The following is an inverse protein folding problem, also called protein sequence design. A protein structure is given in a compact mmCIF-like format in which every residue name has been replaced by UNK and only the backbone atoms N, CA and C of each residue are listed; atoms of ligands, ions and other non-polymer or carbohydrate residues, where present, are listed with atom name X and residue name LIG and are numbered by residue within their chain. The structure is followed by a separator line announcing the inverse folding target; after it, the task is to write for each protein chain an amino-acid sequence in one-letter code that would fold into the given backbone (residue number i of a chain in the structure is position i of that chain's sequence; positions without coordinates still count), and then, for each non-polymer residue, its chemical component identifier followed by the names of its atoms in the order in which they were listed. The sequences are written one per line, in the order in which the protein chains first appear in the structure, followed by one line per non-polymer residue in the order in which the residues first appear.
data_IF_713385828395
#
_entry.id   IF_713385828395
#
_cell.length_a   1.000
_cell.length_b   1.000
_cell.length_c   1.000
_cell.angle_alpha   90.00
_cell.angle_beta   90.00
_cell.angle_gamma   90.00
#
_symmetry.space_group_name_H-M   'P 1'
#
loop_
_entity.id
_entity.type
_entity.pdbx_description
1 polymer ?
#
# COMPACT_ATOMS: atom_id res chain seq x y z
N UNK A 1 -9.93 -16.18 -16.46
CA UNK A 1 -9.67 -15.22 -15.32
C UNK A 1 -7.95 -14.22 -15.88
N UNK A 2 -7.42 -15.10 -16.26
CA UNK A 2 -5.73 -14.69 -16.90
C UNK A 2 -6.54 -13.74 -17.88
N UNK A 3 -6.95 -14.69 -19.16
CA UNK A 3 -7.20 -13.70 -20.20
C UNK A 3 -7.76 -12.59 -20.22
N UNK A 4 -8.87 -12.66 -19.34
CA UNK A 4 -9.86 -11.48 -19.32
C UNK A 4 -8.76 -10.27 -18.53
N UNK A 5 -8.17 -10.76 -17.83
CA UNK A 5 -7.03 -9.57 -16.98
C UNK A 5 -6.05 -9.34 -17.84
N UNK A 6 -5.59 -9.97 -18.74
CA UNK A 6 -4.50 -9.18 -19.92
C UNK A 6 -5.13 -8.84 -20.93
N UNK A 7 -6.33 -8.80 -21.02
CA UNK A 7 -7.27 -8.15 -22.02
C UNK A 7 -7.14 -6.86 -22.28
N UNK A 8 -6.89 -6.15 -23.56
CA UNK A 8 -6.85 -4.65 -23.98
C UNK A 8 -7.77 -3.87 -23.48
N UNK A 9 -8.82 -4.87 -23.87
CA UNK A 9 -10.40 -4.33 -22.99
C UNK A 9 -10.58 -5.21 -22.39
N UNK A 10 -10.73 -5.51 -21.17
CA UNK A 10 -10.80 -6.32 -19.91
C UNK A 10 -13.33 -5.85 -19.78
N UNK A 11 -13.50 -6.98 -19.55
CA UNK A 11 -15.37 -6.97 -19.58
C UNK A 11 -15.10 -5.92 -18.17
N UNK A 12 -16.48 -4.98 -18.42
CA UNK A 12 -17.18 -4.25 -17.31
C UNK A 12 -17.23 -4.52 -16.29
N UNK A 13 -17.59 -5.74 -15.93
CA UNK A 13 -17.79 -6.48 -14.86
C UNK A 13 -16.87 -7.47 -14.08
N UNK A 14 -15.77 -7.26 -14.44
CA UNK A 14 -14.27 -7.74 -14.65
C UNK A 14 -14.03 -7.21 -12.70
N UNK A 15 -13.51 -6.40 -12.75
CA UNK A 15 -13.43 -5.43 -11.39
C UNK A 15 -14.64 -6.00 -10.39
N UNK A 16 -15.95 -5.89 -10.34
CA UNK A 16 -16.73 -6.44 -9.18
C UNK A 16 -16.39 -8.22 -9.23
N UNK A 17 -16.61 -8.86 -10.13
CA UNK A 17 -16.24 -9.94 -10.08
C UNK A 17 -14.47 -10.43 -9.60
N UNK A 18 -13.51 -9.89 -9.37
CA UNK A 18 -12.48 -9.74 -9.27
C UNK A 18 -12.82 -9.47 -7.18
N UNK A 19 -13.62 -8.51 -6.80
CA UNK A 19 -13.45 -8.06 -5.75
C UNK A 19 -14.16 -8.86 -4.89
N UNK A 20 -15.17 -9.36 -5.65
CA UNK A 20 -16.22 -10.25 -4.81
C UNK A 20 -15.25 -11.97 -4.63
N UNK A 21 -14.98 -12.40 -5.79
CA UNK A 21 -13.86 -13.25 -5.84
C UNK A 21 -13.01 -13.51 -4.34
N UNK A 22 -12.28 -12.18 -4.17
CA UNK A 22 -10.61 -12.10 -3.39
C UNK A 22 -11.55 -11.80 -2.19
N UNK A 23 -13.22 -11.96 -1.34
CA UNK A 23 -13.49 -11.91 -0.20
C UNK A 23 -13.36 -13.28 0.50
N UNK A 24 -13.72 -14.60 -0.76
CA UNK A 24 -12.50 -15.57 0.11
C UNK A 24 -11.48 -15.55 0.37
N UNK A 25 -11.23 -16.70 1.06
CA UNK A 25 -9.41 -17.23 1.15
C UNK A 25 -9.17 -17.68 0.35
N UNK A 26 -9.61 -18.77 -0.22
CA UNK A 26 -9.62 -19.23 -2.02
C UNK A 26 -9.15 -18.62 -2.90
N UNK A 27 -10.23 -17.11 -2.84
CA UNK A 27 -10.32 -16.85 -4.11
C UNK A 27 -8.96 -15.78 -3.99
N UNK A 28 -8.61 -15.20 -3.04
CA UNK A 28 -7.30 -14.41 -2.27
C UNK A 28 -5.67 -14.90 -2.68
N UNK A 29 -5.81 -16.70 -2.39
CA UNK A 29 -4.33 -17.83 -2.49
C UNK A 29 -4.59 -17.68 -4.18
N UNK A 30 -5.29 -17.62 -5.02
CA UNK A 30 -5.30 -17.86 -6.03
C UNK A 30 -5.42 -16.67 -7.03
N UNK A 31 -5.31 -15.53 -6.53
CA UNK A 31 -5.27 -14.54 -6.84
C UNK A 31 -3.09 -13.97 -6.11
N UNK A 32 -2.96 -14.41 -5.30
CA UNK A 32 -1.73 -14.44 -4.94
C UNK A 32 -0.64 -15.65 -5.31
N UNK A 33 -1.18 -16.33 -6.59
CA UNK A 33 -0.40 -17.67 -7.45
C UNK A 33 1.01 -17.07 -7.16
N UNK A 34 1.84 -18.43 -7.09
CA UNK A 34 3.55 -18.27 -7.13
C UNK A 34 4.11 -17.81 -7.81
N UNK A 35 3.52 -18.00 -9.21
CA UNK A 35 4.09 -16.88 -10.44
C UNK A 35 3.76 -15.65 -10.20
N UNK A 36 2.82 -15.01 -9.72
CA UNK A 36 2.83 -13.39 -9.59
C UNK A 36 2.12 -13.19 -10.49
N UNK A 37 1.37 -13.60 -11.83
CA UNK A 37 0.63 -12.95 -13.18
C UNK A 37 -0.62 -12.93 -12.40
N UNK A 38 -1.59 -13.40 -11.56
CA UNK A 38 -2.65 -12.51 -11.30
C UNK A 38 -2.77 -11.26 -10.71
N UNK A 39 -1.27 -10.92 -9.79
CA UNK A 39 -1.90 -9.85 -8.93
C UNK A 39 -0.84 -8.88 -9.98
N UNK A 40 0.17 -9.13 -10.05
CA UNK A 40 0.84 -8.44 -11.56
C UNK A 40 -0.11 -7.49 -12.40
N UNK A 41 -1.12 -8.36 -13.24
CA UNK A 41 -1.92 -8.14 -13.82
C UNK A 41 -3.05 -7.08 -12.92
N UNK A 42 -3.73 -7.15 -11.76
CA UNK A 42 -4.53 -6.68 -11.01
C UNK A 42 -3.95 -5.00 -11.16
N UNK A 43 -2.33 -4.84 -10.83
CA UNK A 43 -1.67 -3.86 -10.24
C UNK A 43 -1.48 -3.38 -12.01
N UNK A 44 -1.50 -3.77 -13.10
CA UNK A 44 -1.67 -2.61 -14.07
C UNK A 44 -2.71 -2.67 -14.36
N UNK A 45 -3.81 -2.93 -14.09
CA UNK A 45 -5.41 -2.23 -14.51
C UNK A 45 -5.65 -0.89 -13.46
N UNK A 46 -5.06 -1.06 -12.48
CA UNK A 46 -4.51 0.69 -11.89
C UNK A 46 -3.60 1.38 -12.70
N UNK A 47 -2.93 1.44 -13.48
CA UNK A 47 -2.12 2.02 -14.31
C UNK A 47 -3.05 2.90 -15.95
N UNK A 48 -3.40 1.38 -16.39
CA UNK A 48 -4.34 1.48 -17.51
C UNK A 48 -5.69 2.67 -17.48
N UNK A 49 -5.46 3.38 -18.77
CA UNK A 49 -6.42 4.31 -18.97
C UNK A 49 -7.93 3.56 -18.93
N UNK A 50 -8.56 2.63 -17.59
CA UNK A 50 -9.93 2.17 -17.77
C UNK A 50 -10.47 2.88 -17.24
N UNK A 51 -11.85 2.81 -17.32
CA UNK A 51 -13.07 3.12 -16.15
C UNK A 51 -13.09 3.54 -15.16
N UNK A 52 -13.24 3.75 -14.29
CA UNK A 52 -13.32 4.16 -12.67
C UNK A 52 -13.79 2.45 -12.04
N UNK A 53 -14.53 1.87 -12.45
CA UNK A 53 -15.29 0.97 -12.14
C UNK A 53 -14.78 -0.01 -12.01
N UNK A 54 -14.13 -0.38 -13.04
CA UNK A 54 -12.78 -1.54 -13.23
C UNK A 54 -11.51 -1.35 -12.03
N UNK A 55 -10.57 0.00 -12.19
CA UNK A 55 -9.95 0.17 -11.54
C UNK A 55 -10.15 -0.07 -9.94
N UNK A 56 -11.66 0.38 -9.58
CA UNK A 56 -11.87 0.43 -7.90
C UNK A 56 -12.15 -1.15 -7.87
N UNK A 57 -12.50 -2.14 -9.42
CA UNK A 57 -12.93 -3.16 -8.07
C UNK A 57 -11.50 -4.07 -8.39
N UNK A 58 -10.35 -4.05 -9.30
CA UNK A 58 -9.05 -4.45 -9.10
C UNK A 58 -7.99 -3.81 -7.76
N UNK A 59 -8.62 -2.60 -7.49
CA UNK A 59 -8.08 -2.39 -6.06
C UNK A 59 -8.77 -2.63 -5.04
N UNK A 60 -9.77 -2.82 -5.04
CA UNK A 60 -11.00 -3.60 -4.08
C UNK A 60 -10.58 -5.22 -3.71
N UNK A 61 -10.52 -5.53 -5.32
CA UNK A 61 -9.29 -7.43 -5.04
C UNK A 61 -7.63 -7.28 -4.40
N UNK A 62 -7.24 -6.40 -4.60
CA UNK A 62 -6.10 -6.25 -4.15
C UNK A 62 -5.79 -5.73 -2.46
N UNK A 63 -6.66 -4.82 -2.35
CA UNK A 63 -7.30 -4.17 -0.72
C UNK A 63 -7.38 -6.06 -0.04
N UNK A 64 -7.98 -6.80 -0.38
CA UNK A 64 -8.66 -7.88 -0.58
C UNK A 64 -7.36 -8.99 -0.27
N UNK A 65 -6.28 -9.03 -0.94
CA UNK A 65 -5.03 -9.76 -0.86
C UNK A 65 -4.29 -9.46 0.11
N UNK A 66 -4.32 -8.35 0.77
CA UNK A 66 -3.42 -7.50 2.03
C UNK A 66 -3.68 -8.17 3.03
N UNK A 67 -5.09 -8.94 3.56
CA UNK A 67 -5.25 -9.69 4.41
C UNK A 67 -4.49 -11.11 4.52
N UNK A 68 -4.01 -10.82 3.47
CA UNK A 68 -2.80 -12.37 3.67
C UNK A 68 -1.39 -11.61 3.74
N UNK A 69 -0.96 -11.68 5.17
CA UNK A 69 0.19 -11.04 5.97
C UNK A 69 1.72 -11.70 5.22
N UNK A 70 1.52 -13.22 5.47
CA UNK A 70 2.65 -13.67 4.78
C UNK A 70 2.74 -13.40 3.45
N UNK A 71 2.25 -12.74 2.49
CA UNK A 71 2.54 -12.33 1.41
C UNK A 71 2.98 -11.03 0.97
N UNK A 72 3.39 -10.33 2.11
CA UNK A 72 3.61 -8.76 2.16
C UNK A 72 4.89 -8.55 1.69
N UNK A 73 5.80 -9.42 2.38
CA UNK A 73 7.20 -9.21 1.92
C UNK A 73 7.14 -9.54 0.49
N UNK A 74 6.67 -10.43 -0.02
CA UNK A 74 6.79 -11.01 -1.50
C UNK A 74 5.82 -9.95 -2.79
N UNK A 75 4.70 -9.55 -2.11
CA UNK A 75 4.49 -8.38 -2.81
C UNK A 75 5.38 -6.87 -3.25
N UNK A 76 5.70 -6.81 -1.65
CA UNK A 76 6.47 -5.35 -1.93
C UNK A 76 8.19 -6.01 -2.34
N UNK A 77 8.58 -7.32 -2.62
CA UNK A 77 9.43 -7.25 -3.82
C UNK A 77 9.69 -6.98 -4.70
N UNK A 78 10.72 -7.69 -5.26
CA UNK A 78 11.21 -6.79 -6.31
C UNK A 78 10.46 -7.50 -7.85
N UNK A 79 9.88 -9.05 -7.22
CA UNK A 79 9.07 -9.66 -8.16
C UNK A 79 7.84 -8.94 -8.75
N UNK A 80 6.97 -8.28 -7.73
CA UNK A 80 5.58 -8.18 -7.82
C UNK A 80 5.72 -6.67 -7.92
N UNK A 81 6.47 -5.83 -7.02
CA UNK A 81 6.59 -4.04 -6.66
C UNK A 81 5.50 -3.46 -6.91
N UNK A 82 4.66 -4.08 -5.53
CA UNK A 82 3.50 -3.92 -5.34
C UNK A 82 3.70 -1.91 -4.88
N UNK A 83 4.57 -1.64 -3.89
CA UNK A 83 4.79 -0.31 -3.39
C UNK A 83 4.54 0.80 -4.57
N UNK A 84 5.27 0.67 -6.07
CA UNK A 84 5.30 1.73 -7.10
C UNK A 84 4.25 1.77 -7.38
N UNK A 85 3.76 0.53 -7.60
CA UNK A 85 2.04 0.60 -8.52
C UNK A 85 1.10 1.66 -7.70
N UNK A 86 0.65 0.78 -6.69
CA UNK A 86 0.16 1.45 -5.41
C UNK A 86 0.20 3.41 -5.41
N UNK A 87 1.82 3.59 -5.47
CA UNK A 87 1.97 5.09 -5.19
C UNK A 87 1.74 5.91 -6.55
N UNK A 88 1.96 5.54 -7.49
CA UNK A 88 1.93 5.80 -9.06
C UNK A 88 0.57 6.96 -9.09
N UNK A 89 -0.40 6.56 -9.24
CA UNK A 89 -2.12 6.77 -9.04
C UNK A 89 -1.86 8.17 -7.99
N UNK A 90 -1.30 8.00 -7.29
CA UNK A 90 -1.30 9.18 -6.27
C UNK A 90 -0.26 10.23 -6.05
N UNK A 91 0.92 9.97 -7.22
CA UNK A 91 1.74 11.19 -7.73
C UNK A 91 1.11 12.02 -8.75
N UNK A 92 1.42 13.04 -8.38
CA UNK A 92 1.17 14.11 -9.65
C UNK A 92 2.32 14.97 -10.29
N UNK A 93 2.47 16.03 -10.98
CA UNK A 93 3.56 17.15 -11.17
C UNK A 93 3.70 17.89 -9.92
N UNK A 94 4.30 17.23 -8.87
CA UNK A 94 4.34 18.36 -8.01
C UNK A 94 6.21 18.43 -7.99
N UNK A 95 6.28 19.79 -8.31
CA UNK A 95 8.06 20.04 -7.80
C UNK A 95 8.24 19.57 -6.43
N UNK A 96 8.96 18.55 -6.59
CA UNK A 96 9.94 17.81 -5.35
C UNK A 96 11.49 18.32 -5.51
N UNK A 97 12.42 18.54 -4.52
CA UNK A 97 13.34 18.85 -4.40
C UNK A 97 13.72 18.00 -4.49
N UNK A 98 15.36 17.75 -5.23
CA UNK A 98 16.26 16.95 -5.90
C UNK A 98 16.55 16.01 -4.52
N UNK A 99 16.30 16.30 -3.76
CA UNK A 99 16.79 15.09 -2.33
C UNK A 99 15.56 14.38 -1.89
N UNK A 100 14.56 14.62 -2.33
CA UNK A 100 12.97 14.38 -2.38
C UNK A 100 13.01 13.37 -3.12
N UNK A 101 13.37 13.38 -4.68
CA UNK A 101 13.24 13.02 -5.80
C UNK A 101 13.93 11.58 -5.55
N UNK A 102 15.50 11.79 -4.96
CA UNK A 102 16.25 10.75 -5.13
C UNK A 102 15.51 9.43 -3.70
N UNK A 103 15.05 10.05 -3.15
CA UNK A 103 14.54 9.25 -2.29
C UNK A 103 13.09 8.38 -2.85
N UNK A 104 12.68 8.73 -3.73
CA UNK A 104 11.76 7.92 -4.76
C UNK A 104 11.86 6.65 -4.98
N UNK A 105 10.99 6.11 -5.23
CA UNK A 105 10.96 5.07 -6.48
C UNK A 105 11.89 5.28 -7.66
N UNK A 106 12.33 4.99 -8.76
CA UNK A 106 12.95 5.03 -10.10
C UNK A 106 11.61 5.70 -10.72
N UNK A 107 10.27 4.75 -10.75
CA UNK A 107 9.35 4.68 -11.36
C UNK A 107 8.14 6.32 -11.15
N UNK A 108 8.85 6.98 -10.10
CA UNK A 108 8.07 7.98 -9.32
C UNK A 108 8.92 9.05 -9.80
N UNK A 109 10.45 9.03 -10.18
CA UNK A 109 11.62 10.04 -10.11
C UNK A 109 11.10 11.22 -11.25
N UNK A 110 10.74 10.28 -12.40
CA UNK A 110 10.50 11.31 -13.52
C UNK A 110 9.09 10.92 -14.37
N UNK A 111 8.44 11.73 -13.64
CA UNK A 111 6.78 11.62 -14.19
C UNK A 111 6.77 11.93 -15.51
N UNK A 112 5.96 11.29 -17.03
CA UNK A 112 5.53 12.08 -17.86
C UNK A 112 4.84 13.46 -17.73
N UNK A 113 4.56 14.59 -18.24
CA UNK A 113 4.09 15.81 -18.37
C UNK A 113 2.40 15.64 -18.36
N UNK A 114 2.04 14.51 -19.00
CA UNK A 114 0.79 13.81 -18.79
C UNK A 114 -0.03 13.08 -17.68
N UNK A 115 1.37 13.03 -17.30
CA UNK A 115 0.88 12.29 -15.88
C UNK A 115 -0.29 13.18 -14.91
N UNK A 116 -1.24 12.22 -14.07
CA UNK A 116 -2.30 12.71 -13.63
C UNK A 116 -2.19 11.77 -11.99
N UNK A 117 -2.35 12.61 -10.78
CA UNK A 117 -3.05 11.72 -9.85
C UNK A 117 -4.39 11.45 -10.51
N UNK A 118 -4.79 10.32 -9.90
CA UNK A 118 -6.04 9.63 -9.74
C UNK A 118 -7.26 10.44 -9.68
N UNK A 119 -8.21 10.96 -10.08
CA UNK A 119 -8.78 11.96 -10.06
C UNK A 119 -10.48 11.10 -9.77
N UNK A 120 -10.60 10.26 -9.26
CA UNK A 120 -11.51 9.65 -8.10
C UNK A 120 -10.93 9.51 -6.47
N UNK A 121 -11.50 10.42 -5.83
CA UNK A 121 -11.71 10.65 -4.89
C UNK A 121 -11.22 9.32 -4.14
N UNK A 122 -12.23 8.43 -4.30
CA UNK A 122 -12.70 7.20 -3.46
C UNK A 122 -11.69 6.16 -3.85
N UNK A 123 -10.98 6.43 -5.28
CA UNK A 123 -9.83 5.31 -5.27
C UNK A 123 -8.94 5.64 -4.77
N UNK A 124 -8.77 7.48 -4.77
CA UNK A 124 -7.31 7.70 -3.87
C UNK A 124 -7.42 6.92 -2.30
N UNK A 125 -8.72 7.23 -1.47
CA UNK A 125 -8.73 6.80 -0.46
C UNK A 125 -8.61 5.14 -0.24
N UNK A 126 -9.39 4.63 -1.14
CA UNK A 126 -8.75 3.22 -1.16
C UNK A 126 -7.07 2.44 -1.73
N UNK A 127 -6.56 3.33 -2.35
CA UNK A 127 -4.72 3.41 -2.56
C UNK A 127 -4.13 3.65 -1.11
N UNK A 128 -4.50 4.74 -0.43
CA UNK A 128 -4.19 4.85 0.97
C UNK A 128 -4.59 3.78 2.09
N UNK A 129 -5.47 3.31 1.79
CA UNK A 129 -5.78 2.19 2.72
C UNK A 129 -5.19 0.76 2.45
N UNK A 130 -5.09 0.61 1.54
CA UNK A 130 -4.30 -0.52 0.87
C UNK A 130 -3.09 -0.13 1.32
N UNK A 131 -2.50 0.61 0.85
CA UNK A 131 -0.81 0.77 1.36
C UNK A 131 -0.97 0.94 2.83
N UNK A 132 -1.14 1.45 3.64
CA UNK A 132 -1.56 1.27 5.12
C UNK A 132 -1.33 -0.38 5.22
N UNK A 133 -2.64 -1.27 4.74
CA UNK A 133 -2.49 -2.42 5.21
C UNK A 133 -1.67 -3.27 4.94
N UNK A 134 -0.54 -3.10 3.48
CA UNK A 134 0.40 -3.85 2.86
C UNK A 134 1.93 -3.27 3.88
N UNK A 135 1.65 -1.64 4.32
CA UNK A 135 3.38 -0.83 4.68
C UNK A 135 3.13 -1.31 6.43
N UNK A 136 1.89 -1.30 7.24
CA UNK A 136 2.36 -1.42 8.59
C UNK A 136 2.03 -3.15 8.80
N UNK A 137 3.14 -3.59 8.52
CA UNK A 137 4.17 -5.04 8.79
C UNK A 137 3.78 -5.59 10.29
N UNK A 138 3.34 -6.27 10.95
CA UNK A 138 3.40 -7.09 11.87
C UNK A 138 1.66 -7.20 12.47
N UNK A 139 0.71 -8.68 12.86
CA UNK A 139 0.16 -8.23 13.52
C UNK A 139 0.55 -8.24 15.02
N UNK A 140 0.14 -7.47 16.04
CA UNK A 140 1.01 -7.25 17.33
C UNK A 140 0.87 -8.88 17.79
N UNK A 141 2.28 -9.05 18.45
CA UNK A 141 2.33 -10.77 19.27
C UNK A 141 1.28 -10.66 20.16
N UNK A 142 0.53 -12.00 19.96
CA UNK A 142 -0.37 -12.33 20.94
C UNK A 142 -0.35 -11.46 22.47
N UNK A 143 -0.96 -10.35 22.78
CA UNK A 143 -0.54 -10.15 24.12
C UNK A 143 0.39 -8.24 24.15
N UNK A 144 0.22 -8.05 22.77
CA UNK A 144 0.66 -6.65 22.33
C UNK A 144 -0.58 -5.95 21.92
N UNK A 145 -1.65 -6.62 22.55
CA UNK A 145 -3.10 -5.88 21.72
C UNK A 145 -3.79 -4.66 22.58
N UNK A 146 -3.45 -4.55 23.44
CA UNK A 146 -3.48 -3.18 24.77
C UNK A 146 -2.54 -3.08 25.39
N UNK A 147 -1.98 -1.69 24.77
CA UNK A 147 -1.19 -1.13 24.89
C UNK A 147 -0.78 -0.57 26.59
N UNK A 148 -1.55 -0.67 26.87
CA UNK A 148 -1.81 -0.63 28.81
C UNK A 148 -1.34 -1.90 29.44
N UNK A 149 -1.44 -2.69 28.89
CA UNK A 149 -0.77 -4.16 29.18
C UNK A 149 0.36 -4.41 29.24
N UNK A 150 0.87 -3.63 27.92
CA UNK A 150 1.87 -4.38 27.36
C UNK A 150 3.71 -3.82 28.52
N UNK A 151 4.09 -5.01 28.66
CA UNK A 151 5.73 -4.60 29.32
C UNK A 151 6.45 -3.81 28.50
N UNK A 152 6.93 -2.64 28.95
CA UNK A 152 7.57 -1.99 28.31
C UNK A 152 9.45 -2.00 28.63
N UNK A 153 10.41 -2.68 27.42
CA UNK A 153 11.94 -3.34 27.91
C UNK A 153 12.24 -2.06 28.53
N UNK A 154 12.83 -2.12 29.53
CA UNK A 154 13.87 -1.42 30.29
C UNK A 154 14.68 -0.38 29.74
N UNK A 155 15.58 -0.37 28.53
CA UNK A 155 15.68 0.04 27.50
C UNK A 155 15.23 1.48 26.88
N UNK A 156 13.94 1.21 26.59
CA UNK A 156 12.90 2.17 26.15
C UNK A 156 12.11 2.79 27.79
N UNK A 157 12.20 2.28 28.52
CA UNK A 157 11.52 3.06 29.57
C UNK A 157 13.18 3.62 30.37
N UNK A 158 14.16 3.74 30.33
CA UNK A 158 15.35 4.37 30.55
C UNK A 158 15.55 5.79 28.97
N UNK A 159 15.29 5.44 28.35
CA UNK A 159 15.36 6.41 26.61
C UNK A 159 14.11 7.37 26.90
N UNK A 160 12.76 6.92 27.34
CA UNK A 160 11.84 7.99 27.37
C UNK A 160 12.23 8.53 29.29
N UNK A 161 12.42 8.04 30.15
CA UNK A 161 12.88 9.06 31.27
C UNK A 161 13.90 10.05 30.63
N UNK A 162 14.61 9.69 30.15
CA UNK A 162 15.74 10.43 29.50
C UNK A 162 15.33 11.85 28.55
N UNK A 163 14.84 11.87 27.78
CA UNK A 163 13.93 12.81 26.93
C UNK A 163 12.51 13.41 27.79
N UNK A 164 12.28 13.01 29.38
CA UNK A 164 11.69 13.83 29.33
C UNK A 164 11.99 14.77 30.19
N UNK A 165 13.18 14.11 31.01
CA UNK A 165 14.82 14.88 31.66
C UNK A 165 14.91 16.06 30.87
N UNK A 166 15.64 15.84 29.82
CA UNK A 166 15.56 16.76 28.43
C UNK A 166 14.86 17.89 28.34
N UNK A 167 13.91 17.45 27.78
CA UNK A 167 12.53 18.16 28.15
C UNK A 167 12.22 19.51 29.13
N UNK A 168 11.88 18.94 30.51
CA UNK A 168 12.19 19.43 31.89
C UNK A 168 13.48 20.66 31.40
N UNK A 169 14.53 20.66 31.39
CA UNK A 169 15.45 21.09 31.56
C UNK A 169 15.37 21.97 30.19
N UNK A 170 14.88 21.88 29.43
CA UNK A 170 14.90 23.13 28.60
C UNK A 170 13.55 24.30 29.03
N UNK A 171 12.74 23.90 29.33
CA UNK A 171 11.52 24.70 29.72
C UNK A 171 12.17 25.94 31.12
N UNK A 172 13.49 25.58 31.87
CA UNK A 172 13.89 26.00 32.79
C UNK A 172 15.00 27.46 32.23
N UNK A 173 14.95 27.53 30.75
CA UNK A 173 15.74 28.21 30.88
C UNK A 173 15.80 29.60 29.68
N UNK A 174 14.09 29.41 29.79
CA UNK A 174 13.42 30.80 29.18
C UNK A 174 12.62 31.84 30.26
N UNK A 175 13.03 31.74 30.95
CA UNK A 175 12.60 32.52 32.22
C UNK A 175 13.50 33.87 32.45
#
# INVERSE_FOLDING_TARGET
LLRALSSARPPAELGALLCNLSQAAEGRRALLERSGRCVRALLALLRAPLPAQLRRGALGALRNCCFEHEHHAWLLGPEVQALPALLLPLAGNEELTEAETEQLPVDLQFLPPEHRREEEPEIRKMLLETLLLVLIGDEPEAGMENLLEVTIPEELEQQLAQLDRDQEGQGEGEE
#
